data_IF_519256868973
#
_entry.id   IF_519256868973
#
_cell.length_a   1.000
_cell.length_b   1.000
_cell.length_c   1.000
_cell.angle_alpha   90.00
_cell.angle_beta   90.00
_cell.angle_gamma   90.00
#
_symmetry.space_group_name_H-M   'P 1'
#
loop_
_entity.id
_entity.type
_entity.pdbx_description
1 polymer ?
#
# COMPACT_ATOMS: atom_id res chain seq x y z
N UNK A 1 0.23 13.84 -0.50
CA UNK A 1 1.36 12.54 -0.27
C UNK A 1 1.05 11.30 0.41
N UNK A 2 1.13 11.86 1.55
CA UNK A 2 0.77 11.00 3.12
C UNK A 2 -0.58 10.20 3.00
N UNK A 3 -1.24 11.20 2.60
CA UNK A 3 -3.06 10.22 2.69
C UNK A 3 -3.18 9.72 1.80
N UNK A 4 -2.50 9.95 0.58
CA UNK A 4 -2.93 8.58 -0.44
C UNK A 4 -2.00 7.39 -0.39
N UNK A 5 -0.88 7.31 0.66
CA UNK A 5 -0.08 6.03 1.19
C UNK A 5 -1.19 5.48 2.70
N UNK A 6 -1.71 6.35 3.21
CA UNK A 6 -2.38 6.16 4.17
C UNK A 6 -3.89 5.46 3.59
N UNK A 7 -4.66 5.61 2.43
CA UNK A 7 -5.63 4.67 1.57
C UNK A 7 -5.07 3.69 0.93
N UNK A 8 -3.82 3.54 0.81
CA UNK A 8 -3.13 2.31 0.36
C UNK A 8 -3.67 1.41 1.21
N UNK A 9 -3.15 1.11 2.81
CA UNK A 9 -2.55 0.78 3.41
C UNK A 9 -4.27 0.51 4.47
N UNK A 10 -5.19 1.34 4.75
CA UNK A 10 -6.54 1.47 5.35
C UNK A 10 -7.26 0.80 4.33
N UNK A 11 -7.17 0.99 3.58
CA UNK A 11 -8.35 0.19 2.05
C UNK A 11 -8.49 -1.50 2.43
N UNK A 12 -7.70 -1.80 2.29
CA UNK A 12 -7.14 -3.25 2.37
C UNK A 12 -7.14 -3.77 3.57
N UNK A 13 -6.54 -3.27 4.61
CA UNK A 13 -7.36 -3.69 6.05
C UNK A 13 -8.72 -3.60 6.50
N UNK A 14 -9.44 -2.13 5.71
CA UNK A 14 -11.30 -2.47 5.70
C UNK A 14 -11.49 -3.34 5.19
N UNK A 15 -11.21 -3.52 4.17
CA UNK A 15 -11.73 -5.20 2.98
C UNK A 15 -11.72 -6.38 3.74
N UNK A 16 -10.03 -6.79 4.92
CA UNK A 16 -10.15 -7.97 5.11
C UNK A 16 -11.15 -7.53 6.47
N UNK A 17 -11.37 -6.94 7.59
CA UNK A 17 -11.78 -6.55 8.66
C UNK A 17 -13.91 -7.51 7.68
N UNK A 18 -13.63 -6.57 6.63
CA UNK A 18 -15.28 -7.17 6.17
C UNK A 18 -15.24 -8.44 5.32
N UNK A 19 -14.25 -9.30 5.51
CA UNK A 19 -14.45 -10.79 4.89
C UNK A 19 -13.93 -10.94 3.77
N UNK A 20 -13.84 -9.45 3.21
CA UNK A 20 -13.04 -9.52 1.65
C UNK A 20 -11.71 -10.16 1.70
N UNK A 21 -11.15 -11.26 0.37
CA UNK A 21 -9.60 -11.29 0.51
C UNK A 21 -9.36 -11.26 -0.67
N UNK A 22 -9.89 -10.82 -1.83
CA UNK A 22 -9.41 -10.55 -3.27
C UNK A 22 -10.11 -9.02 -3.71
N UNK A 23 -8.90 -8.05 -3.30
CA UNK A 23 -9.50 -6.66 -3.74
C UNK A 23 -7.73 -6.45 -4.49
N UNK A 24 -8.68 -5.61 -5.27
CA UNK A 24 -8.20 -4.68 -6.41
C UNK A 24 -8.42 -3.49 -5.91
N UNK A 25 -6.79 -2.71 -5.67
CA UNK A 25 -6.69 -0.92 -5.35
C UNK A 25 -6.45 -0.58 -6.65
N UNK A 26 -7.16 0.46 -6.71
CA UNK A 26 -7.12 1.85 -7.59
C UNK A 26 -6.70 2.82 -7.36
N UNK A 27 -5.90 3.53 -8.21
CA UNK A 27 -5.36 5.05 -7.48
C UNK A 27 -5.23 6.01 -8.36
N UNK A 28 -5.77 7.15 -8.51
CA UNK A 28 -5.66 8.31 -9.92
C UNK A 28 -4.04 8.46 -9.33
N UNK A 29 -3.40 8.82 -8.01
CA UNK A 29 -2.18 9.28 -7.68
C UNK A 29 -0.96 8.57 -8.38
N UNK A 30 -0.63 9.13 -9.60
CA UNK A 30 0.67 8.41 -10.57
C UNK A 30 1.93 8.32 -9.72
N UNK A 31 2.02 9.73 -8.35
CA UNK A 31 3.25 9.81 -7.20
C UNK A 31 3.39 8.61 -6.32
N UNK A 32 2.45 8.23 -5.93
CA UNK A 32 1.83 6.79 -5.01
C UNK A 32 2.11 5.76 -5.49
N UNK A 33 1.64 5.15 -6.96
CA UNK A 33 1.66 3.99 -7.59
C UNK A 33 3.63 3.99 -7.27
N UNK A 34 3.78 5.05 -8.36
CA UNK A 34 5.19 5.05 -8.48
C UNK A 34 5.96 5.03 -7.32
N UNK A 35 5.87 5.38 -5.95
CA UNK A 35 6.27 5.15 -4.49
C UNK A 35 6.18 2.99 -4.14
N UNK A 36 4.88 2.94 -4.59
CA UNK A 36 4.97 1.68 -4.11
C UNK A 36 5.35 0.64 -5.10
N UNK A 37 5.58 0.75 -6.42
CA UNK A 37 6.33 0.49 -7.29
C UNK A 37 7.76 0.57 -6.98
N UNK A 38 8.38 1.26 -6.86
CA UNK A 38 9.93 1.60 -6.71
C UNK A 38 10.22 1.32 -5.26
N UNK A 39 9.12 0.80 -4.03
CA UNK A 39 10.07 0.31 -2.97
C UNK A 39 10.51 1.60 -1.73
N UNK A 40 11.50 1.41 -1.26
CA UNK A 40 11.41 2.55 -0.10
C UNK A 40 12.87 2.98 -1.07
N UNK A 41 14.10 3.80 -0.44
CA UNK A 41 15.19 4.16 -0.53
C UNK A 41 16.04 4.72 0.83
N UNK A 42 16.99 4.98 0.62
CA UNK A 42 17.90 5.54 1.82
C UNK A 42 17.66 7.32 2.05
N UNK A 43 17.17 7.77 0.96
CA UNK A 43 16.97 9.50 1.07
C UNK A 43 15.46 9.59 2.05
N UNK A 44 14.72 8.66 1.93
CA UNK A 44 13.25 9.09 2.44
C UNK A 44 13.24 9.04 3.88
N UNK A 45 12.53 9.94 4.18
CA UNK A 45 11.95 9.94 5.98
C UNK A 45 11.99 8.75 6.34
N UNK A 46 12.21 8.44 7.72
CA UNK A 46 11.87 6.65 8.22
C UNK A 46 10.30 6.57 8.40
N UNK A 47 9.43 7.72 8.80
CA UNK A 47 8.09 7.39 8.93
C UNK A 47 7.55 6.69 7.64
N UNK A 48 8.34 7.35 6.55
CA UNK A 48 7.82 7.05 5.14
C UNK A 48 7.89 5.72 4.88
N UNK A 49 8.98 5.32 4.75
CA UNK A 49 9.89 3.68 4.64
C UNK A 49 8.98 2.71 5.31
N UNK A 50 8.74 2.80 6.84
CA UNK A 50 7.55 2.17 7.41
C UNK A 50 6.29 2.44 7.24
N UNK A 51 5.80 3.60 6.25
CA UNK A 51 4.38 3.58 5.86
C UNK A 51 4.05 3.00 4.43
N UNK A 52 5.13 2.92 3.82
CA UNK A 52 5.58 2.03 2.47
C UNK A 52 6.00 0.82 2.93
N UNK A 53 6.16 -0.11 3.71
CA UNK A 53 7.03 -1.48 3.48
C UNK A 53 5.65 -1.67 4.33
N UNK A 54 4.88 -1.24 5.40
CA UNK A 54 3.10 -1.46 5.40
C UNK A 54 2.24 -1.93 4.18
N UNK A 55 2.48 -0.83 3.26
CA UNK A 55 1.53 -0.38 2.59
C UNK A 55 1.99 -1.84 1.15
N UNK A 56 3.37 -2.11 1.06
CA UNK A 56 4.00 -3.42 0.28
C UNK A 56 3.24 -4.87 0.79
N UNK A 57 3.86 -5.07 2.33
CA UNK A 57 3.62 -6.04 3.34
C UNK A 57 1.60 -6.67 3.11
N UNK A 58 0.81 -5.20 3.12
CA UNK A 58 -0.57 -5.67 2.83
C UNK A 58 -0.63 -6.02 1.41
N UNK A 59 -0.52 -5.35 0.16
CA UNK A 59 -0.61 -5.65 -0.98
C UNK A 59 -0.19 -6.90 -1.46
N UNK A 60 1.47 -7.60 -1.12
CA UNK A 60 1.33 -9.07 -1.05
C UNK A 60 0.75 -10.32 -0.25
N UNK A 61 0.34 -9.50 0.54
CA UNK A 61 -0.76 -10.64 1.02
C UNK A 61 -2.03 -10.65 0.72
N UNK A 62 -2.60 -9.27 -0.10
CA UNK A 62 -3.43 -9.25 -0.98
C UNK A 62 -3.84 -9.56 -2.47
N UNK A 63 -2.13 -10.39 -2.99
CA UNK A 63 -2.12 -10.57 -3.73
C UNK A 63 -1.73 -12.08 -4.30
N UNK A 64 -2.26 -12.79 -3.11
CA UNK A 64 -2.27 -14.47 -3.16
C UNK A 64 -3.39 -14.89 -4.05
N UNK A 65 -2.96 -14.96 -5.77
CA UNK A 65 -3.72 -16.03 -6.52
C UNK A 65 -2.88 -16.73 -7.23
N UNK A 66 -2.54 -18.03 -7.42
CA UNK A 66 -2.12 -19.19 -8.39
C UNK A 66 -1.04 -18.83 -9.25
#
# INVERSE_FOLDING_TARGET
MVAKLFAVREGPNLAWEKGFRHVILESDSMIGVQLLKQGTNAWQPLSYVHLISDCLTLLEKTRWFN
#
